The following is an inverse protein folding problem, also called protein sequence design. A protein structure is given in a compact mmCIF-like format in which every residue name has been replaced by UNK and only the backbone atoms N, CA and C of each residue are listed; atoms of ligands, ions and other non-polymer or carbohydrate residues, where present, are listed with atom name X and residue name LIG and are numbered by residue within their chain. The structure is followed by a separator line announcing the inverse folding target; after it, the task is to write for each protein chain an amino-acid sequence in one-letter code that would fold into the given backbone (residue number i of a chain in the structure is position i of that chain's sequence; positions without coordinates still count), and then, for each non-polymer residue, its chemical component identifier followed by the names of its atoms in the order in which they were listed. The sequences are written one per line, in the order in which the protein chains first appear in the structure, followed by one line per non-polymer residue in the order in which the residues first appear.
data_IF_126567183753
#
_entry.id   IF_126567183753
#
_cell.length_a   1.000
_cell.length_b   1.000
_cell.length_c   1.000
_cell.angle_alpha   90.00
_cell.angle_beta   90.00
_cell.angle_gamma   90.00
#
_symmetry.space_group_name_H-M   'P 1'
#
loop_
_entity.id
_entity.type
_entity.pdbx_description
1 polymer ?
#
# COMPACT_ATOMS: atom_id res chain seq x y z
N UNK A 1 -20.47 1.32 5.67
CA UNK A 1 -19.68 -0.54 5.84
C UNK A 1 -20.49 -0.86 6.82
N UNK A 2 -20.56 -2.58 6.46
CA UNK A 2 -21.94 -3.26 7.18
C UNK A 2 -21.00 -3.57 8.94
N UNK A 3 -21.68 -3.64 9.96
CA UNK A 3 -21.28 -3.27 11.54
C UNK A 3 -20.68 -4.75 11.71
N UNK A 4 -20.79 -6.11 11.00
CA UNK A 4 -20.17 -6.89 11.14
C UNK A 4 -18.66 -7.36 10.77
N UNK A 5 -19.29 -6.65 9.30
CA UNK A 5 -17.47 -6.55 8.46
C UNK A 5 -16.70 -5.16 8.84
N UNK A 6 -16.98 -4.18 9.76
CA UNK A 6 -16.00 -3.37 10.64
C UNK A 6 -15.75 -4.37 11.77
N UNK A 7 -16.39 -4.31 12.24
CA UNK A 7 -16.00 -5.77 13.92
C UNK A 7 -15.01 -6.74 13.07
N UNK A 8 -15.03 -7.30 12.32
CA UNK A 8 -13.94 -8.41 11.72
C UNK A 8 -12.64 -7.60 11.38
N UNK A 9 -12.65 -6.55 11.02
CA UNK A 9 -11.61 -5.55 10.47
C UNK A 9 -10.46 -5.15 11.41
N UNK A 10 -11.57 -4.36 12.68
CA UNK A 10 -10.82 -3.78 13.56
C UNK A 10 -10.84 -4.54 14.52
N UNK A 11 -10.61 -6.10 14.24
CA UNK A 11 -10.56 -7.30 15.46
C UNK A 11 -8.71 -7.22 15.69
N UNK A 12 -8.41 -6.94 14.24
CA UNK A 12 -6.52 -7.06 14.50
C UNK A 12 -6.44 -5.64 13.10
N UNK A 13 -6.49 -4.83 13.91
CA UNK A 13 -5.97 -3.25 12.91
C UNK A 13 -4.58 -3.37 12.26
N UNK A 14 -4.08 -3.96 12.65
CA UNK A 14 -2.07 -3.92 12.66
C UNK A 14 -2.81 -4.48 11.59
N UNK A 15 -2.95 -6.41 11.65
CA UNK A 15 -3.11 -7.21 10.41
C UNK A 15 -3.81 -6.84 9.10
N UNK A 16 -4.88 -6.02 9.53
CA UNK A 16 -6.15 -5.37 8.39
C UNK A 16 -5.61 -4.40 7.60
N UNK A 17 -4.47 -3.70 8.12
CA UNK A 17 -3.92 -2.08 7.56
C UNK A 17 -4.41 -1.62 6.72
N UNK A 18 -4.05 -2.64 5.51
CA UNK A 18 -3.57 -2.62 4.33
C UNK A 18 -5.49 -2.54 3.59
N UNK A 19 -6.45 -3.41 4.14
CA UNK A 19 -7.42 -3.50 3.60
C UNK A 19 -8.46 -2.32 4.49
N UNK A 20 -8.48 -1.74 5.51
CA UNK A 20 -8.66 -1.22 6.16
C UNK A 20 -8.68 -0.02 5.38
N UNK A 21 -7.00 0.86 5.36
CA UNK A 21 -7.21 1.72 4.32
C UNK A 21 -7.21 1.84 2.58
N UNK A 22 -7.51 0.43 2.80
CA UNK A 22 -7.86 0.61 0.85
C UNK A 22 -9.62 0.91 0.64
N UNK A 23 -10.58 0.36 1.93
CA UNK A 23 -11.72 0.70 2.05
C UNK A 23 -12.12 2.07 2.62
N UNK A 24 -11.05 2.59 3.16
CA UNK A 24 -11.46 4.15 3.37
C UNK A 24 -11.17 4.82 2.17
N UNK A 25 -10.49 4.57 1.11
CA UNK A 25 -10.26 5.04 0.09
C UNK A 25 -11.69 4.72 -1.11
N UNK A 26 -12.00 3.71 -1.10
CA UNK A 26 -12.41 3.21 -2.13
C UNK A 26 -14.42 2.39 -1.36
N UNK A 27 -14.97 2.61 -2.31
CA UNK A 27 -16.35 1.91 -1.54
C UNK A 27 -16.39 0.47 -1.96
N UNK A 28 -16.78 -0.53 -1.07
CA UNK A 28 -17.05 -1.68 -0.75
C UNK A 28 -17.78 -1.94 -1.39
N UNK A 29 -17.56 -3.45 -2.77
CA UNK A 29 -18.63 -3.59 -4.05
C UNK A 29 -18.93 -5.26 -3.44
N UNK A 30 -18.63 -5.72 -2.25
CA UNK A 30 -19.55 -7.16 -2.17
C UNK A 30 -18.83 -7.54 -0.86
N UNK A 31 -19.45 -8.49 -0.13
CA UNK A 31 -18.27 -9.70 0.59
C UNK A 31 -19.07 -10.48 1.23
N UNK A 32 -18.29 -11.33 1.49
CA UNK A 32 -18.96 -12.89 1.96
C UNK A 32 -18.08 -13.70 3.00
N UNK A 33 -19.12 -14.06 4.08
CA UNK A 33 -18.49 -14.14 5.64
C UNK A 33 -18.45 -16.01 5.57
N UNK A 34 -17.26 -16.55 6.30
CA UNK A 34 -17.26 -17.69 7.25
C UNK A 34 -16.93 -17.40 8.53
N UNK A 35 -17.79 -17.58 9.27
CA UNK A 35 -17.40 -17.32 10.87
C UNK A 35 -16.88 -16.11 11.00
N UNK A 36 -15.13 -16.21 11.08
CA UNK A 36 -15.01 -14.79 11.33
C UNK A 36 -13.32 -14.41 10.42
N UNK A 37 -13.80 -15.07 9.27
CA UNK A 37 -13.42 -15.39 7.91
C UNK A 37 -14.63 -13.99 6.99
N UNK A 38 -14.09 -13.28 6.34
CA UNK A 38 -14.49 -12.55 4.86
C UNK A 38 -13.22 -12.17 4.01
N UNK A 39 -14.00 -12.43 2.80
CA UNK A 39 -13.79 -12.11 1.22
C UNK A 39 -14.15 -10.47 1.17
N UNK A 40 -13.76 -9.90 0.75
CA UNK A 40 -14.23 -8.08 0.41
C UNK A 40 -13.51 -7.88 -0.98
N UNK A 41 -14.86 -7.38 -1.29
CA UNK A 41 -14.56 -6.85 -2.80
C UNK A 41 -14.28 -5.36 -3.08
N UNK A 42 -13.48 -4.77 -3.70
CA UNK A 42 -13.64 -3.16 -4.20
C UNK A 42 -12.00 -3.23 -5.87
N UNK A 43 -12.78 -1.97 -5.85
CA UNK A 43 -12.34 -1.58 -7.60
C UNK A 43 -11.34 -0.33 -7.23
N UNK A 44 -10.06 -0.39 -7.56
CA UNK A 44 -8.71 0.74 -7.24
C UNK A 44 -8.69 0.68 -8.90
N UNK A 45 -7.24 0.61 -8.65
CA UNK A 45 -6.57 -0.12 -10.29
C UNK A 45 -7.03 -1.22 -11.20
N UNK A 46 -7.25 -2.63 -10.33
CA UNK A 46 -7.72 -3.92 -10.70
C UNK A 46 -9.19 -3.99 -9.28
N UNK A 47 -9.93 -4.65 -9.94
CA UNK A 47 -11.22 -5.13 -9.22
C UNK A 47 -10.43 -6.26 -7.81
N UNK A 48 -10.28 -6.09 -7.22
CA UNK A 48 -9.29 -7.19 -5.61
C UNK A 48 -10.31 -7.51 -4.67
N UNK A 49 -9.94 -8.99 -4.69
CA UNK A 49 -10.54 -9.81 -3.40
C UNK A 49 -9.08 -9.70 -2.40
N UNK A 50 -9.63 -8.84 -0.71
CA UNK A 50 -9.12 -8.80 0.10
C UNK A 50 -9.30 -10.22 0.77
N UNK A 51 -8.28 -10.36 1.40
CA UNK A 51 -8.48 -12.05 2.29
C UNK A 51 -8.11 -11.62 3.49
N UNK A 52 -9.53 -11.75 4.41
CA UNK A 52 -9.34 -11.17 5.77
C UNK A 52 -9.35 -12.43 6.75
N UNK A 53 -8.91 -13.28 7.11
CA UNK A 53 -8.89 -14.64 7.76
C UNK A 53 -7.78 -14.87 8.95
N UNK A 54 -7.92 -15.75 9.47
CA UNK A 54 -7.05 -16.48 10.28
C UNK A 54 -7.29 -17.54 10.29
N UNK A 55 -8.18 -18.63 9.83
CA UNK A 55 -8.37 -19.65 9.99
C UNK A 55 -8.33 -20.63 8.51
N UNK A 56 -7.41 -20.93 8.30
CA UNK A 56 -7.28 -21.46 7.16
C UNK A 56 -8.50 -22.71 7.04
N UNK A 57 -9.83 -23.32 7.50
CA UNK A 57 -10.47 -23.60 7.14
C UNK A 57 -11.65 -22.99 7.02
N UNK A 58 -11.77 -21.66 7.44
CA UNK A 58 -12.65 -20.44 6.97
C UNK A 58 -12.41 -19.81 6.01
N UNK A 59 -11.18 -19.54 5.38
CA UNK A 59 -10.77 -19.34 4.07
C UNK A 59 -10.57 -20.00 2.84
N UNK A 60 -10.35 -21.73 2.88
CA UNK A 60 -10.63 -22.74 2.10
C UNK A 60 -12.08 -22.68 2.06
N UNK A 61 -13.66 -22.75 2.58
CA UNK A 61 -15.06 -22.80 2.46
C UNK A 61 -15.00 -21.26 1.73
N UNK A 62 -14.57 -20.09 1.89
CA UNK A 62 -14.65 -19.07 1.58
C UNK A 62 -14.31 -18.79 -0.03
N UNK A 63 -13.22 -19.39 -0.26
CA UNK A 63 -12.51 -19.75 -1.51
C UNK A 63 -13.34 -20.90 -2.73
N UNK A 64 -13.83 -21.53 -1.60
CA UNK A 64 -14.60 -22.93 -2.26
C UNK A 64 -16.09 -22.59 -3.12
N UNK A 65 -16.44 -21.38 -2.38
CA UNK A 65 -17.68 -20.83 -2.59
C UNK A 65 -17.57 -19.54 -3.67
N UNK A 66 -16.64 -18.88 -3.36
CA UNK A 66 -16.35 -17.61 -3.83
C UNK A 66 -15.16 -17.14 -4.39
N UNK A 67 -14.48 -17.85 -4.92
CA UNK A 67 -13.31 -17.38 -5.88
C UNK A 67 -13.51 -16.73 -7.46
N UNK A 68 -14.01 -17.03 -7.97
CA UNK A 68 -14.30 -16.91 -9.28
C UNK A 68 -15.08 -15.27 -9.70
N UNK A 69 -14.43 -14.47 -8.78
CA UNK A 69 -15.35 -13.11 -9.04
C UNK A 69 -14.26 -12.10 -9.68
N UNK A 70 -12.71 -12.79 -9.54
CA UNK A 70 -11.43 -11.71 -9.64
C UNK A 70 -10.27 -12.37 -10.02
N UNK A 71 -9.27 -12.25 -10.41
CA UNK A 71 -8.23 -13.04 -10.95
C UNK A 71 -7.02 -12.20 -9.61
N UNK A 72 -7.42 -11.29 -9.19
CA UNK A 72 -6.74 -10.42 -7.96
C UNK A 72 -6.92 -10.59 -6.88
N UNK A 73 -5.64 -10.82 -5.99
CA UNK A 73 -5.83 -10.60 -4.61
C UNK A 73 -4.93 -9.96 -3.78
N UNK A 74 -5.92 -9.22 -2.72
CA UNK A 74 -4.85 -8.57 -1.99
C UNK A 74 -4.69 -8.72 -0.86
N UNK A 75 -3.68 -8.08 0.41
CA UNK A 75 -3.56 -8.40 1.21
C UNK A 75 -2.95 -10.21 1.27
N UNK A 76 -2.73 -10.89 0.86
CA UNK A 76 -2.50 -12.31 0.67
C UNK A 76 -0.92 -12.70 1.60
N UNK A 77 -1.22 -13.51 2.95
CA UNK A 77 -0.11 -13.75 3.67
C UNK A 77 0.49 -15.21 3.38
N UNK A 78 1.47 -15.75 3.56
CA UNK A 78 2.51 -16.23 3.10
C UNK A 78 1.80 -18.25 3.22
N UNK A 79 0.76 -18.17 4.22
CA UNK A 79 0.30 -19.23 4.63
C UNK A 79 -0.88 -19.55 4.34
N UNK A 80 -1.78 -18.51 3.00
CA UNK A 80 -2.49 -18.30 1.97
C UNK A 80 -2.36 -18.83 0.76
N UNK A 81 -1.26 -18.63 -0.03
CA UNK A 81 -0.99 -18.79 -0.97
C UNK A 81 -0.77 -20.23 -1.60
N UNK A 82 -0.21 -20.98 -1.18
CA UNK A 82 -0.75 -22.39 -1.46
C UNK A 82 -2.32 -23.03 -1.21
N UNK A 83 -3.32 -22.09 -0.72
CA UNK A 83 -4.69 -22.10 -0.58
C UNK A 83 -5.11 -21.63 -1.70
N UNK A 84 -4.30 -20.56 -2.25
CA UNK A 84 -5.27 -19.75 -3.34
C UNK A 84 -4.66 -20.30 -4.46
N UNK A 85 -3.13 -21.06 -4.70
CA UNK A 85 -3.04 -21.56 -5.54
C UNK A 85 -3.74 -22.95 -6.12
N UNK A 86 -4.54 -23.53 -4.93
CA UNK A 86 -5.34 -24.56 -5.30
C UNK A 86 -6.27 -24.41 -6.53
N UNK A 87 -6.80 -23.28 -6.37
CA UNK A 87 -8.32 -22.56 -7.51
C UNK A 87 -7.52 -22.19 -8.69
N UNK A 88 -6.41 -21.51 -8.72
CA UNK A 88 -5.80 -21.21 -10.25
C UNK A 88 -4.76 -21.68 -10.27
N UNK A 89 -3.62 -21.13 -11.39
CA UNK A 89 -2.49 -21.08 -11.37
C UNK A 89 -1.63 -19.42 -11.34
N UNK A 90 -0.71 -19.45 -10.72
CA UNK A 90 -0.35 -18.25 -11.01
C UNK A 90 -0.02 -17.48 -12.10
N UNK A 91 0.04 -16.28 -12.16
CA UNK A 91 0.69 -15.36 -12.95
C UNK A 91 1.58 -14.40 -12.43
N UNK A 92 1.51 -14.02 -11.47
CA UNK A 92 2.50 -13.17 -10.38
C UNK A 92 2.03 -12.99 -8.91
N UNK A 93 3.17 -13.61 -8.18
CA UNK A 93 3.12 -12.98 -7.28
C UNK A 93 4.12 -11.73 -6.45
N UNK A 94 3.38 -10.38 -6.21
CA UNK A 94 4.51 -9.63 -5.55
C UNK A 94 4.63 -9.89 -3.69
N UNK A 95 5.51 -10.05 -3.71
CA UNK A 95 5.63 -10.33 -1.97
C UNK A 95 6.57 -9.31 -1.81
N UNK A 96 5.74 -8.63 -0.28
CA UNK A 96 6.94 -7.19 0.10
C UNK A 96 6.86 -7.81 1.46
N UNK A 97 8.05 -7.17 2.41
CA UNK A 97 7.70 -6.48 3.75
C UNK A 97 7.32 -5.50 4.23
N UNK A 98 5.96 -5.48 5.00
CA UNK A 98 5.50 -4.25 5.57
C UNK A 98 6.02 -3.70 6.60
N UNK A 99 6.41 -2.47 6.54
CA UNK A 99 7.15 -2.01 7.72
C UNK A 99 6.16 -0.78 8.17
N UNK A 100 5.95 -0.56 9.55
CA UNK A 100 5.27 0.30 10.60
C UNK A 100 5.96 1.14 11.13
N UNK A 101 5.52 2.29 11.11
CA UNK A 101 5.85 3.70 12.32
C UNK A 101 4.86 3.70 13.08
N UNK A 102 5.57 3.11 14.43
CA UNK A 102 4.21 3.51 15.80
C UNK A 102 4.46 4.49 15.95
N UNK A 103 3.04 5.19 16.55
CA UNK A 103 2.92 6.50 16.95
C UNK A 103 3.67 7.38 17.76
N UNK A 104 4.19 6.57 18.83
CA UNK A 104 4.74 6.76 19.75
C UNK A 104 6.39 7.37 19.44
N UNK A 105 6.85 6.86 18.00
CA UNK A 105 8.09 7.09 17.65
C UNK A 105 8.28 8.59 17.28
N UNK A 106 8.85 9.69 17.79
CA UNK A 106 9.23 10.98 17.40
C UNK A 106 9.91 11.16 15.97
N UNK A 107 8.93 11.82 14.84
CA UNK A 107 10.30 12.27 13.87
C UNK A 107 10.71 13.74 14.06
N UNK A 108 11.34 14.06 13.59
CA UNK A 108 12.09 15.94 13.38
C UNK A 108 10.82 16.17 11.80
N UNK A 109 10.30 17.39 11.77
CA UNK A 109 9.57 18.22 11.00
C UNK A 109 10.58 18.00 9.64
N UNK A 110 10.18 17.98 8.06
CA UNK A 110 10.88 18.19 7.25
C UNK A 110 11.02 19.96 7.43
N UNK A 111 12.55 20.06 6.89
CA UNK A 111 12.64 21.72 6.88
C UNK A 111 12.82 22.14 5.34
N UNK A 112 12.84 21.25 4.31
CA UNK A 112 12.21 21.52 2.58
C UNK A 112 11.32 22.24 2.40
N UNK A 113 11.41 23.19 1.77
CA UNK A 113 10.17 23.57 1.33
C UNK A 113 9.25 21.94 0.24
N UNK A 114 8.21 21.65 1.20
CA UNK A 114 7.27 20.80 0.34
C UNK A 114 6.24 21.33 -0.29
N UNK A 115 5.77 21.13 -1.15
CA UNK A 115 4.61 20.92 -2.44
C UNK A 115 3.97 19.63 -2.34
N UNK A 116 2.82 20.18 -2.59
CA UNK A 116 1.41 19.00 -2.70
C UNK A 116 1.86 18.91 -4.16
N UNK A 117 2.08 17.60 -5.00
CA UNK A 117 2.37 17.43 -6.38
C UNK A 117 1.63 17.32 -6.88
N UNK A 118 1.41 18.29 -8.08
CA UNK A 118 0.45 18.39 -9.03
C UNK A 118 -0.11 16.77 -9.82
N UNK A 119 -1.65 16.60 -10.47
CA UNK A 119 -1.81 15.78 -11.47
C UNK A 119 -1.08 15.96 -12.55
N UNK A 120 -0.85 17.14 -13.25
CA UNK A 120 0.22 17.47 -14.30
C UNK A 120 1.37 16.50 -14.52
N UNK A 121 1.59 16.03 -13.38
CA UNK A 121 3.71 15.72 -12.92
C UNK A 121 3.29 13.75 -13.20
N UNK A 122 1.72 13.06 -13.59
CA UNK A 122 1.51 11.95 -13.26
C UNK A 122 2.25 11.36 -14.76
N UNK A 123 2.32 11.81 -15.54
CA UNK A 123 2.97 11.19 -17.10
C UNK A 123 4.97 11.48 -16.71
N UNK A 124 5.27 12.47 -15.97
CA UNK A 124 6.84 12.47 -16.17
C UNK A 124 7.03 11.57 -14.38
N UNK A 125 6.19 11.18 -13.50
CA UNK A 125 6.37 10.69 -12.64
C UNK A 125 6.44 9.05 -12.98
N UNK A 126 5.73 9.06 -14.15
CA UNK A 126 5.12 7.25 -14.69
C UNK A 126 6.87 7.04 -15.79
N UNK A 127 7.38 7.92 -16.05
CA UNK A 127 8.57 7.68 -17.34
C UNK A 127 9.80 7.56 -16.27
N UNK A 128 9.42 8.27 -15.21
CA UNK A 128 10.82 8.43 -14.19
C UNK A 128 10.99 6.90 -12.42
N UNK A 129 10.02 6.13 -12.98
CA UNK A 129 9.56 5.12 -12.07
C UNK A 129 10.59 3.99 -12.51
N UNK A 130 11.31 3.60 -11.39
CA UNK A 130 11.41 1.74 -11.69
C UNK A 130 10.56 0.53 -11.87
N UNK A 131 9.16 1.00 -11.51
CA UNK A 131 8.12 0.43 -12.09
C UNK A 131 6.95 0.62 -12.25
N UNK A 132 7.31 1.07 -13.37
CA UNK A 132 6.57 1.77 -15.00
C UNK A 132 5.60 0.57 -15.14
N UNK A 133 6.18 -0.94 -15.20
CA UNK A 133 5.29 -1.76 -15.71
C UNK A 133 4.18 -2.24 -14.49
N UNK A 134 4.37 -2.21 -13.76
CA UNK A 134 3.44 -2.63 -12.62
C UNK A 134 2.41 -1.55 -12.20
N UNK A 135 2.42 -0.41 -12.81
CA UNK A 135 1.75 1.34 -12.36
C UNK A 135 1.07 1.69 -13.55
N UNK A 136 0.16 2.76 -14.03
CA UNK A 136 -0.08 3.30 -14.96
C UNK A 136 -0.04 5.04 -14.83
N UNK A 137 -0.21 5.13 -15.57
CA UNK A 137 -0.46 7.17 -15.18
C UNK A 137 -2.40 7.22 -14.25
N UNK A 138 -2.85 6.73 -15.40
CA UNK A 138 -4.31 6.70 -14.46
C UNK A 138 -4.36 6.66 -13.22
N UNK A 139 -3.50 5.50 -12.87
CA UNK A 139 -3.42 5.09 -11.11
C UNK A 139 -2.46 5.99 -10.48
N UNK A 140 -1.49 6.91 -11.35
CA UNK A 140 -0.65 7.96 -10.34
C UNK A 140 -2.05 8.88 -10.34
N UNK A 141 -2.30 9.35 -11.59
CA UNK A 141 -3.32 10.46 -11.07
C UNK A 141 -4.03 10.35 -10.14
N UNK A 142 -4.78 9.24 -10.08
CA UNK A 142 -5.70 8.40 -9.16
C UNK A 142 -5.34 9.28 -7.98
N UNK A 143 -4.33 8.60 -7.40
CA UNK A 143 -3.08 8.91 -6.51
C UNK A 143 -2.96 10.17 -5.94
N UNK A 144 -2.48 10.78 -6.63
CA UNK A 144 -2.50 12.56 -6.47
C UNK A 144 -3.78 12.85 -6.18
N UNK A 145 -4.93 12.35 -6.76
CA UNK A 145 -5.79 13.48 -6.25
C UNK A 145 -6.51 12.97 -4.86
N UNK A 146 -6.65 11.59 -4.83
CA UNK A 146 -7.52 11.18 -3.81
C UNK A 146 -6.43 10.84 -2.63
N UNK A 147 -5.08 10.72 -2.91
CA UNK A 147 -3.84 10.15 -0.99
C UNK A 147 -3.71 11.65 -0.71
N UNK A 148 -2.30 11.87 -0.56
CA UNK A 148 -1.71 12.70 0.15
C UNK A 148 -0.35 12.63 -0.67
N UNK A 149 0.33 13.81 -0.74
CA UNK A 149 1.44 13.87 -1.78
C UNK A 149 2.66 14.66 -1.06
N UNK A 150 3.79 14.85 -1.41
CA UNK A 150 4.62 15.59 -1.11
C UNK A 150 6.03 15.37 -2.33
N UNK A 151 6.31 16.74 -2.49
CA UNK A 151 6.89 17.12 -3.46
C UNK A 151 8.70 18.23 -3.26
N UNK A 152 9.38 18.09 -4.04
CA UNK A 152 10.41 19.44 -3.72
C UNK A 152 10.67 19.47 -5.21
N UNK A 153 10.74 20.64 -5.04
CA UNK A 153 10.91 21.16 -6.52
C UNK A 153 12.57 22.12 -6.21
N UNK A 154 13.06 21.97 -7.28
CA UNK A 154 14.34 23.15 -7.64
C UNK A 154 14.29 23.43 -8.88
N UNK A 155 14.12 24.90 -9.07
CA UNK A 155 14.40 25.49 -10.57
C UNK A 155 12.94 25.25 -11.21
N UNK A 156 12.15 25.01 -10.30
CA UNK A 156 10.26 24.69 -10.92
C UNK A 156 10.71 23.36 -11.45
N UNK A 157 11.61 22.68 -11.58
CA UNK A 157 11.61 20.69 -11.85
C UNK A 157 11.20 20.12 -10.28
N UNK A 158 10.42 19.25 -10.63
CA UNK A 158 10.23 18.36 -9.63
C UNK A 158 11.56 17.60 -9.64
N UNK A 159 11.71 16.99 -8.67
CA UNK A 159 13.63 15.90 -7.92
C UNK A 159 13.38 15.23 -7.51
N UNK A 160 12.25 15.23 -6.74
CA UNK A 160 12.23 14.29 -5.07
C UNK A 160 10.59 14.46 -4.90
N UNK A 161 9.62 13.00 -5.09
CA UNK A 161 8.64 13.30 -4.42
C UNK A 161 8.32 11.51 -3.97
N UNK A 162 6.62 11.97 -3.23
CA UNK A 162 6.30 10.75 -2.78
C UNK A 162 5.18 10.56 -2.64
N UNK A 163 3.91 9.63 -2.49
CA UNK A 163 2.59 9.69 -1.91
C UNK A 163 2.19 8.43 -1.48
N UNK A 164 0.70 8.19 -1.01
CA UNK A 164 0.09 7.00 -0.70
C UNK A 164 -0.30 6.13 -1.83
N UNK A 165 -0.05 4.77 -1.88
CA UNK A 165 -0.71 3.69 -2.67
C UNK A 165 -2.43 3.60 -1.72
N UNK A 166 -3.02 3.10 -2.96
CA UNK A 166 -4.53 2.79 -2.69
C UNK A 166 -5.10 2.15 -1.20
N UNK A 167 -4.16 1.49 -0.78
CA UNK A 167 -4.12 1.08 0.92
C UNK A 167 -3.97 2.38 1.68
N UNK A 168 -2.94 3.10 1.28
CA UNK A 168 -2.55 4.81 2.03
C UNK A 168 -1.52 4.49 2.70
N UNK A 169 -1.14 3.14 2.08
CA UNK A 169 0.43 2.50 2.36
C UNK A 169 1.33 3.93 2.16
N UNK A 170 2.63 4.26 2.73
CA UNK A 170 3.47 5.52 1.46
C UNK A 170 4.42 4.30 1.26
N UNK A 171 4.34 5.10 -1.06
CA UNK A 171 4.97 4.48 -1.57
C UNK A 171 5.37 5.81 -2.81
N UNK A 172 5.41 5.00 -3.91
CA UNK A 172 5.96 6.22 -5.08
C UNK A 172 6.99 7.12 -4.68
N UNK A 173 8.28 6.80 -3.26
CA UNK A 173 9.47 7.19 -3.36
C UNK A 173 10.49 7.51 -4.16
N UNK A 174 10.85 8.33 -5.05
CA UNK A 174 11.73 9.05 -5.82
C UNK A 174 12.77 9.89 -5.94
N UNK A 175 13.53 10.10 -5.58
CA UNK A 175 14.55 11.18 -6.16
C UNK A 175 15.25 11.30 -7.58
N UNK A 176 15.58 12.22 -8.34
CA UNK A 176 16.06 11.88 -9.58
C UNK A 176 17.71 11.78 -9.03
N UNK A 177 18.02 10.87 -10.52
CA UNK A 177 19.53 10.36 -10.29
C UNK A 177 20.56 11.71 -9.92
N UNK A 178 20.27 12.40 -9.99
CA UNK A 178 21.63 13.57 -9.87
C UNK A 178 21.17 14.35 -8.35
N UNK A 179 20.30 14.25 -8.29
CA UNK A 179 20.01 14.90 -6.77
C UNK A 179 19.43 14.14 -5.69
N UNK A 180 20.52 13.06 -5.91
CA UNK A 180 20.40 11.76 -4.43
C UNK A 180 21.31 11.85 -3.67
N UNK A 181 22.13 11.16 -2.49
CA UNK A 181 22.35 11.42 -1.22
C UNK A 181 22.53 12.55 -0.77
N UNK A 182 21.50 13.34 -1.15
CA UNK A 182 21.40 15.26 -0.66
C UNK A 182 20.29 15.15 0.55
N UNK A 183 19.56 13.85 1.11
CA UNK A 183 18.80 13.98 1.97
C UNK A 183 17.00 14.17 1.68
N UNK A 184 17.04 14.54 -0.13
CA UNK A 184 15.57 14.83 -0.45
C UNK A 184 14.21 13.70 -0.10
N UNK A 185 14.84 12.48 -0.16
CA UNK A 185 14.03 11.14 0.57
C UNK A 185 13.68 11.46 1.35
N UNK A 186 14.39 11.83 2.48
CA UNK A 186 13.78 11.97 3.67
C UNK A 186 13.04 13.25 4.35
N UNK A 187 13.30 14.46 3.68
CA UNK A 187 12.48 15.25 3.87
C UNK A 187 11.21 15.08 3.07
N UNK A 188 10.78 14.50 2.01
CA UNK A 188 9.61 13.68 1.32
C UNK A 188 9.01 13.10 2.56
N UNK A 189 9.43 11.73 3.11
CA UNK A 189 8.97 11.01 3.81
C UNK A 189 8.63 11.54 5.23
N UNK A 190 9.39 12.14 5.70
CA UNK A 190 8.96 13.31 7.23
C UNK A 190 7.29 13.98 6.81
N UNK A 191 7.48 14.65 5.79
CA UNK A 191 6.68 15.33 5.54
C UNK A 191 4.97 14.34 5.07
N UNK A 192 4.88 12.90 4.68
CA UNK A 192 4.27 12.31 4.75
C UNK A 192 3.90 11.70 5.70
N UNK A 193 4.68 11.71 6.70
CA UNK A 193 4.49 11.16 8.15
C UNK A 193 3.89 11.94 8.46
N UNK A 194 3.75 13.24 8.62
CA UNK A 194 3.35 14.25 9.47
C UNK A 194 1.97 14.61 9.02
N UNK A 195 1.61 14.26 7.69
CA UNK A 195 0.44 14.51 7.09
C UNK A 195 0.05 13.40 7.54
N UNK A 196 -0.03 11.97 7.50
CA UNK A 196 -0.72 10.96 7.95
C UNK A 196 -1.43 11.23 9.64
N UNK A 197 0.08 11.78 10.37
CA UNK A 197 -0.51 11.90 11.83
C UNK A 197 -1.65 13.08 12.32
N UNK A 198 -1.43 13.69 11.50
CA UNK A 198 -2.60 14.88 11.35
C UNK A 198 -3.37 14.22 10.97
N UNK A 199 -3.98 13.73 10.21
CA UNK A 199 -5.48 12.70 9.94
C UNK A 199 -5.32 11.90 10.52
N UNK A 200 -5.12 11.43 11.76
CA UNK A 200 -5.15 10.05 12.27
C UNK A 200 -4.84 8.69 11.93
N UNK A 201 -3.93 8.89 10.74
CA UNK A 201 -3.87 7.78 10.29
C UNK A 201 -2.98 6.47 10.76
N UNK A 202 -2.92 5.27 10.34
CA UNK A 202 -1.55 4.46 10.86
C UNK A 202 -0.31 4.82 9.44
N UNK A 203 0.69 4.79 9.40
CA UNK A 203 1.89 5.04 9.03
C UNK A 203 2.53 3.85 8.61
N UNK A 204 2.75 2.76 7.78
CA UNK A 204 3.24 1.86 6.83
C UNK A 204 3.64 2.30 5.14
N UNK A 205 4.96 0.92 5.33
CA UNK A 205 4.63 0.97 3.63
C UNK A 205 5.14 -0.25 3.54
N UNK A 206 5.34 -1.18 2.15
CA UNK A 206 5.58 -1.94 1.71
C UNK A 206 6.75 -2.31 0.73
N UNK A 207 7.95 -2.73 0.92
CA UNK A 207 9.11 -2.57 0.30
C UNK A 207 9.19 -4.14 -0.09
N UNK A 208 9.67 -4.07 -1.53
CA UNK A 208 10.24 -5.38 -2.05
C UNK A 208 11.59 -6.47 -1.27
N UNK A 209 11.25 -7.69 -0.76
CA UNK A 209 12.69 -7.96 -0.26
C UNK A 209 14.13 -7.85 -0.31
N UNK A 210 14.18 -7.28 -1.85
CA UNK A 210 15.41 -7.10 -2.77
C UNK A 210 16.05 -5.71 -2.23
N UNK A 211 15.55 -4.79 -1.80
CA UNK A 211 15.35 -3.30 -2.19
C UNK A 211 16.11 -3.22 -0.76
N UNK A 212 17.58 -3.78 -0.17
CA UNK A 212 18.07 -3.19 0.84
C UNK A 212 17.98 -1.85 1.20
N UNK A 213 17.93 -1.00 0.11
CA UNK A 213 18.43 0.52 0.15
C UNK A 213 17.16 1.09 0.91
N UNK A 214 15.87 1.08 0.78
CA UNK A 214 14.77 1.36 0.86
C UNK A 214 14.42 0.97 2.31
N UNK A 215 14.76 -0.34 2.71
CA UNK A 215 14.36 -1.17 3.84
C UNK A 215 15.56 -0.42 5.21
N UNK A 216 16.56 -0.34 4.75
CA UNK A 216 17.50 0.91 5.50
C UNK A 216 17.29 1.84 5.76
N UNK A 217 17.15 2.62 5.13
CA UNK A 217 16.46 3.80 5.05
C UNK A 217 15.16 3.88 5.65
N UNK A 218 14.29 3.08 5.98
CA UNK A 218 12.87 3.17 6.61
C UNK A 218 13.26 2.78 8.00
N UNK A 219 14.29 1.87 8.05
CA UNK A 219 14.45 1.31 9.57
C UNK A 219 15.36 2.39 10.24
N UNK A 220 16.02 3.33 9.37
CA UNK A 220 16.69 4.45 10.19
C UNK A 220 16.13 5.46 10.21
N UNK A 221 14.48 5.52 9.65
CA UNK A 221 13.59 6.76 10.57
C UNK A 221 12.92 6.17 11.69
N UNK A 222 12.72 4.60 12.04
CA UNK A 222 12.77 3.88 13.41
C UNK A 222 11.17 3.38 12.79
N UNK A 223 10.67 2.64 11.43
CA UNK A 223 9.62 1.71 10.94
C UNK A 223 10.62 0.49 11.36
N UNK A 224 9.56 -0.26 11.80
CA UNK A 224 9.93 -1.91 12.37
C UNK A 224 9.04 -2.66 11.40
N UNK A 225 9.63 -3.81 10.97
CA UNK A 225 9.57 -4.81 10.40
C UNK A 225 8.56 -5.65 10.80
N UNK A 226 7.51 -5.48 10.06
CA UNK A 226 5.94 -6.42 10.82
C UNK A 226 5.61 -7.37 10.28
N UNK A 227 5.47 -7.35 8.92
CA UNK A 227 5.14 -8.96 8.33
C UNK A 227 5.65 -9.20 6.74
N UNK A 228 5.45 -10.27 6.37
CA UNK A 228 5.70 -10.79 4.69
C UNK A 228 3.98 -10.53 4.42
N UNK A 229 3.95 -9.81 3.34
CA UNK A 229 2.67 -9.43 2.26
C UNK A 229 2.42 -9.79 0.79
N UNK A 230 1.46 -10.02 0.37
CA UNK A 230 1.76 -10.19 -1.16
C UNK A 230 0.55 -9.67 -1.97
N UNK A 231 0.62 -9.18 -3.00
CA UNK A 231 -0.18 -9.24 -4.07
C UNK A 231 -0.21 -10.46 -4.84
N UNK A 232 -1.22 -10.48 -5.70
CA UNK A 232 -1.37 -12.16 -6.15
C UNK A 232 -2.08 -11.94 -7.45
N UNK A 233 -2.21 -12.09 -8.04
CA UNK A 233 -2.54 -12.55 -9.95
C UNK A 233 -2.29 -13.86 -10.20
N UNK A 234 -3.74 -14.30 -10.25
CA UNK A 234 -3.63 -15.79 -11.02
C UNK A 234 -4.41 -15.63 -12.62
N UNK A 235 -3.94 -16.40 -13.52
CA UNK A 235 -4.36 -16.93 -14.99
C UNK A 235 -6.09 -16.97 -15.23
#
# INVERSE_FOLDING_TARGET
MDKRLKEILIRDPRKNIATIGFFENFPVKGYFFEGDSVLIYGTSDNFWTHLVSSSEKELRKLLEKHFHKTNYYYSVEDWMIPILLKFGKEDWVMTTNRYILNSNISVEPARAEIIKVDVSYASFIHENSDYKKFTSIEYIEQRLNAGISAGILVNNHLIAWGFTHDDGALGFLHVLPEYRKRGYANEVVLSLIHQRRQANKTIFCNIVPENSVAKNFVTGLGFHFDRKVSWVKLK
#
